data_IF_785811637154
#
_entry.id   IF_785811637154
#
_cell.length_a   1.000
_cell.length_b   1.000
_cell.length_c   1.000
_cell.angle_alpha   90.00
_cell.angle_beta   90.00
_cell.angle_gamma   90.00
#
_symmetry.space_group_name_H-M   'P 1'
#
loop_
_entity.id
_entity.type
_entity.pdbx_description
1 polymer ?
#
# COMPACT_ATOMS: atom_id res chain seq x y z
N UNK A 1 -13.10 -11.98 5.53
CA UNK A 1 -12.71 -13.27 5.95
C UNK A 1 -11.28 -13.77 6.20
N UNK A 2 -10.81 -14.77 6.86
CA UNK A 2 -9.71 -15.09 7.10
C UNK A 2 -9.05 -16.75 6.22
N UNK A 3 -8.53 -17.10 5.63
CA UNK A 3 -7.85 -17.99 4.75
C UNK A 3 -6.58 -18.92 5.13
N UNK A 4 -5.77 -20.16 5.47
CA UNK A 4 -4.62 -20.28 5.64
C UNK A 4 -4.64 -21.25 4.19
N UNK A 5 -3.14 -20.89 3.55
CA UNK A 5 -3.06 -21.24 2.22
C UNK A 5 -1.51 -22.01 2.61
N UNK A 6 -1.48 -23.51 1.47
CA UNK A 6 -0.53 -24.01 1.59
C UNK A 6 0.61 -22.89 0.75
N UNK A 7 1.79 -23.30 1.88
CA UNK A 7 3.08 -22.16 0.97
C UNK A 7 3.08 -22.61 -0.47
N UNK A 8 3.28 -21.63 -1.33
CA UNK A 8 3.98 -21.86 -2.90
C UNK A 8 5.65 -22.07 -2.97
N UNK A 9 5.49 -23.48 -2.16
CA UNK A 9 7.09 -24.41 -2.68
C UNK A 9 8.11 -23.02 -2.00
N UNK A 10 8.23 -23.39 -0.71
CA UNK A 10 9.73 -23.06 -0.19
C UNK A 10 10.16 -24.41 -0.14
N UNK A 11 11.61 -24.39 -0.69
CA UNK A 11 12.47 -25.63 -0.96
C UNK A 11 12.91 -26.01 0.74
N UNK A 12 12.73 -27.01 1.00
CA UNK A 12 13.52 -27.49 2.16
C UNK A 12 14.32 -27.27 2.10
N UNK A 13 15.27 -26.73 3.43
CA UNK A 13 16.81 -26.95 3.06
C UNK A 13 17.12 -28.30 4.20
N UNK A 14 17.46 -29.14 3.66
CA UNK A 14 18.20 -30.01 4.88
C UNK A 14 18.55 -30.97 5.98
N UNK A 15 18.37 -29.80 7.36
CA UNK A 15 18.71 -29.41 8.77
C UNK A 15 18.08 -29.69 9.53
N UNK A 16 16.66 -30.71 9.75
CA UNK A 16 16.14 -31.23 10.73
C UNK A 16 16.81 -30.39 12.15
N UNK A 17 15.78 -29.75 12.96
CA UNK A 17 16.00 -28.41 14.08
C UNK A 17 15.89 -27.48 14.25
N UNK A 18 15.18 -26.58 14.51
CA UNK A 18 14.53 -26.70 16.23
C UNK A 18 13.20 -26.09 15.93
N UNK A 19 12.34 -26.43 17.06
CA UNK A 19 11.20 -25.19 16.96
C UNK A 19 11.98 -24.04 17.53
N UNK A 20 11.70 -22.74 16.64
CA UNK A 20 11.81 -21.52 16.86
C UNK A 20 10.82 -21.07 17.64
N UNK A 21 10.73 -20.75 18.81
CA UNK A 21 10.28 -19.74 19.54
C UNK A 21 9.28 -18.71 18.19
N UNK A 22 8.02 -18.94 18.45
CA UNK A 22 6.94 -18.16 17.16
C UNK A 22 7.52 -16.54 16.95
N UNK A 23 8.50 -16.50 16.55
CA UNK A 23 9.21 -14.80 15.80
C UNK A 23 7.50 -13.30 16.33
N UNK A 24 7.98 -12.84 17.11
CA UNK A 24 7.29 -11.81 17.46
C UNK A 24 5.74 -11.66 17.01
N UNK A 25 5.84 -11.42 15.63
CA UNK A 25 5.36 -10.81 14.53
C UNK A 25 4.21 -12.26 14.49
N UNK A 26 4.47 -13.28 14.93
CA UNK A 26 3.42 -14.51 15.04
C UNK A 26 2.79 -14.94 16.10
N UNK A 27 2.87 -14.69 17.02
CA UNK A 27 2.33 -14.20 18.09
C UNK A 27 0.74 -14.06 17.96
N UNK A 28 -0.24 -14.27 18.77
CA UNK A 28 -1.70 -13.81 18.67
C UNK A 28 -2.08 -13.07 18.34
N UNK A 29 -1.39 -11.99 19.22
CA UNK A 29 -2.06 -10.51 19.97
C UNK A 29 -1.46 -9.69 18.03
N UNK A 30 -0.69 -10.18 17.62
CA UNK A 30 0.11 -9.79 16.75
C UNK A 30 -1.02 -10.11 15.04
N UNK A 31 -0.79 -11.54 15.09
CA UNK A 31 -1.68 -11.86 13.80
C UNK A 31 -3.31 -10.92 13.79
N UNK A 32 -3.99 -10.61 15.32
CA UNK A 32 -5.11 -10.17 15.64
C UNK A 32 -5.06 -8.93 15.06
N UNK A 33 -3.61 -8.18 15.31
CA UNK A 33 -3.58 -7.10 15.02
C UNK A 33 -3.89 -6.51 13.16
N UNK A 34 -2.66 -7.40 13.06
CA UNK A 34 -2.58 -7.31 11.40
C UNK A 34 -4.01 -8.05 10.36
N UNK A 35 -4.64 -8.95 10.79
CA UNK A 35 -6.05 -9.46 10.68
C UNK A 35 -7.07 -7.63 10.33
N UNK A 36 -6.70 -7.55 11.75
CA UNK A 36 -7.79 -5.63 12.01
C UNK A 36 -7.45 -5.15 10.98
N UNK A 37 -6.28 -5.00 10.40
CA UNK A 37 -6.15 -4.09 8.85
C UNK A 37 -7.12 -4.28 7.86
N UNK A 38 -7.28 -5.64 7.58
CA UNK A 38 -8.17 -6.02 6.28
C UNK A 38 -9.74 -5.50 7.12
N UNK A 39 -9.88 -5.18 8.35
CA UNK A 39 -11.72 -5.25 8.46
C UNK A 39 -12.10 -3.70 8.49
N UNK A 40 -11.26 -3.26 7.36
CA UNK A 40 -12.48 -1.55 6.93
C UNK A 40 -12.88 -1.83 5.64
N UNK A 41 -12.59 -2.90 4.82
CA UNK A 41 -13.08 -2.82 4.00
C UNK A 41 -14.50 -4.33 4.05
N UNK A 42 -15.54 -3.76 3.47
CA UNK A 42 -16.40 -5.33 3.05
C UNK A 42 -15.93 -6.72 2.47
N UNK A 43 -14.79 -6.44 1.79
CA UNK A 43 -14.42 -7.25 1.14
C UNK A 43 -13.06 -7.45 1.54
N UNK A 44 -12.61 -7.12 3.16
CA UNK A 44 -11.28 -7.74 3.61
C UNK A 44 -11.15 -8.80 3.93
N UNK A 45 -10.04 -9.74 3.09
CA UNK A 45 -9.71 -10.40 3.19
C UNK A 45 -8.48 -10.85 3.54
N UNK A 46 -7.72 -11.93 4.30
CA UNK A 46 -6.68 -12.34 4.88
C UNK A 46 -6.32 -13.56 4.98
N UNK A 47 -5.13 -13.77 4.16
CA UNK A 47 -4.50 -14.87 3.25
C UNK A 47 -3.42 -15.08 4.44
N UNK A 48 -3.27 -16.05 4.87
CA UNK A 48 -1.89 -16.75 6.12
C UNK A 48 -1.12 -18.21 4.89
N UNK A 49 0.00 -17.76 5.15
CA UNK A 49 0.83 -18.54 4.16
C UNK A 49 1.51 -20.09 5.69
N UNK A 50 1.27 -20.65 5.98
CA UNK A 50 1.85 -21.47 6.38
C UNK A 50 1.43 -23.42 5.94
N UNK A 51 2.95 -23.54 6.60
CA UNK A 51 2.43 -25.26 6.42
C UNK A 51 1.90 -26.64 7.36
N UNK A 52 1.74 -25.66 8.07
CA UNK A 52 0.66 -26.17 9.47
C UNK A 52 -0.32 -25.10 10.43
N UNK A 53 -1.30 -25.38 11.02
CA UNK A 53 -2.09 -24.17 11.87
C UNK A 53 -1.41 -24.21 13.19
N UNK A 54 -0.60 -23.36 13.70
CA UNK A 54 -0.30 -23.14 15.30
C UNK A 54 -1.38 -22.96 16.18
N UNK A 55 -1.18 -23.17 17.30
CA UNK A 55 -2.17 -22.52 18.09
C UNK A 55 -2.39 -21.04 18.24
N UNK A 56 -1.27 -20.36 18.39
CA UNK A 56 -1.89 -18.67 17.91
C UNK A 56 -2.28 -18.61 16.57
N UNK A 57 -1.96 -19.59 15.75
CA UNK A 57 -3.03 -19.15 14.38
C UNK A 57 -4.27 -19.59 14.80
N UNK A 58 -4.98 -20.76 15.04
CA UNK A 58 -5.89 -21.25 15.68
C UNK A 58 -6.91 -20.12 16.47
N UNK A 59 -6.45 -19.69 18.02
CA UNK A 59 -6.84 -18.57 18.36
C UNK A 59 -7.17 -16.89 17.99
N UNK A 60 -6.33 -16.94 17.03
CA UNK A 60 -6.32 -15.77 15.84
C UNK A 60 -7.39 -15.90 14.91
N UNK A 61 -7.64 -17.21 14.68
CA UNK A 61 -8.95 -17.27 13.66
C UNK A 61 -9.93 -17.52 14.19
N UNK A 62 -10.04 -18.17 15.58
CA UNK A 62 -11.36 -18.30 16.57
C UNK A 62 -12.03 -17.00 16.95
N UNK A 63 -11.03 -16.68 17.88
CA UNK A 63 -11.16 -14.62 17.42
C UNK A 63 -11.93 -13.71 16.89
N UNK A 64 -11.53 -14.06 15.30
CA UNK A 64 -11.62 -13.50 14.23
C UNK A 64 -13.14 -13.94 13.56
N UNK A 65 -13.58 -15.22 13.96
CA UNK A 65 -14.49 -15.91 13.45
C UNK A 65 -16.05 -15.56 14.31
N UNK A 66 -15.57 -15.29 15.79
CA UNK A 66 -16.25 -15.17 16.71
C UNK A 66 -16.64 -13.80 17.01
N UNK A 67 -15.79 -12.99 16.35
CA UNK A 67 -16.78 -11.51 16.20
C UNK A 67 -17.17 -10.96 15.33
N UNK A 68 -16.83 -11.54 14.07
CA UNK A 68 -17.27 -11.61 12.82
C UNK A 68 -18.73 -12.18 12.58
N UNK A 69 -18.99 -13.22 13.62
CA UNK A 69 -20.47 -13.94 13.89
C UNK A 69 -21.16 -12.92 14.48
N UNK A 70 -20.45 -12.43 15.27
CA UNK A 70 -21.86 -11.17 16.70
C UNK A 70 -21.90 -10.40 15.85
N UNK A 71 -21.06 -9.76 14.83
CA UNK A 71 -21.28 -8.53 13.84
C UNK A 71 -22.22 -8.68 13.14
N UNK A 72 -22.40 -10.31 12.45
CA UNK A 72 -23.68 -10.42 11.28
C UNK A 72 -24.25 -10.72 12.18
N UNK A 73 -24.54 -10.66 13.24
CA UNK A 73 -25.87 -11.47 14.01
C UNK A 73 -26.63 -10.24 14.36
N UNK A 74 -25.62 -8.91 14.51
CA UNK A 74 -26.07 -7.77 14.95
C UNK A 74 -26.56 -6.95 13.45
N UNK A 75 -25.84 -6.96 12.37
CA UNK A 75 -26.66 -6.46 11.44
C UNK A 75 -27.56 -7.30 10.84
N UNK A 76 -27.75 -8.69 11.20
CA UNK A 76 -28.81 -8.88 10.56
C UNK A 76 -30.43 -8.58 11.70
N UNK A 77 -30.02 -8.16 12.54
CA UNK A 77 -31.40 -8.10 13.68
C UNK A 77 -31.54 -6.59 12.99
N UNK A 78 -30.84 -5.49 12.92
CA UNK A 78 -31.06 -4.27 12.78
C UNK A 78 -30.52 -3.90 10.96
N UNK A 79 -30.97 -4.96 10.36
CA UNK A 79 -30.82 -4.70 9.08
C UNK A 79 -29.61 -3.89 8.46
N UNK A 80 -28.65 -3.78 9.40
CA UNK A 80 -27.46 -3.16 8.74
C UNK A 80 -26.78 -3.91 7.45
N UNK A 81 -26.64 -2.93 6.25
CA UNK A 81 -26.22 -3.36 5.12
C UNK A 81 -24.54 -2.78 5.50
N UNK A 82 -23.27 -3.92 5.43
CA UNK A 82 -21.66 -3.42 6.07
C UNK A 82 -21.45 -2.51 4.27
N UNK A 83 -21.30 -1.56 4.58
CA UNK A 83 -20.42 -0.15 3.82
C UNK A 83 -19.38 0.01 4.40
N UNK A 84 -18.37 0.36 3.15
CA UNK A 84 -16.87 0.65 3.13
C UNK A 84 -16.81 2.32 3.81
N UNK A 85 -16.32 2.36 5.21
CA UNK A 85 -15.88 3.50 5.27
C UNK A 85 -14.90 4.78 4.08
N UNK A 86 -15.81 5.80 3.41
CA UNK A 86 -14.99 6.57 2.63
C UNK A 86 -14.44 7.92 3.52
N UNK A 87 -13.50 7.70 4.03
CA UNK A 87 -13.03 8.88 4.68
C UNK A 87 -12.99 10.26 3.29
N UNK A 88 -13.53 11.67 3.53
CA UNK A 88 -12.57 12.50 2.48
C UNK A 88 -11.06 13.07 2.91
N UNK A 89 -10.55 13.00 2.06
CA UNK A 89 -9.68 13.37 1.81
C UNK A 89 -9.59 15.12 1.60
N UNK A 90 -8.93 15.88 2.71
CA UNK A 90 -9.84 17.27 2.82
C UNK A 90 -9.52 17.83 1.70
N UNK A 91 -10.67 18.31 0.45
CA UNK A 91 -10.98 19.18 -0.31
C UNK A 91 -11.39 20.23 0.22
N UNK A 92 -9.97 21.21 -0.21
CA UNK A 92 -9.51 22.39 0.50
C UNK A 92 -9.22 23.89 -0.60
N UNK A 93 -9.10 23.00 -2.29
CA UNK A 93 -8.34 23.50 -2.93
C UNK A 93 -9.20 23.53 -4.38
N UNK A 94 -10.81 23.87 -4.47
CA UNK A 94 -11.15 23.87 -5.45
C UNK A 94 -11.46 25.50 -5.93
N UNK A 95 -11.11 26.82 -4.94
CA UNK A 95 -11.50 27.87 -4.86
C UNK A 95 -10.31 28.42 -5.96
N UNK A 96 -8.93 28.02 -6.12
CA UNK A 96 -8.18 29.30 -7.01
C UNK A 96 -7.92 28.46 -7.98
N UNK A 97 -8.52 27.90 -9.38
CA UNK A 97 -8.27 27.27 -10.48
C UNK A 97 -8.63 28.05 -11.67
N UNK A 98 -8.72 29.39 -10.88
CA UNK A 98 -8.51 30.61 -12.28
C UNK A 98 -7.89 31.88 -11.89
N UNK A 99 -6.37 31.50 -12.28
CA UNK A 99 -5.33 32.77 -12.49
C UNK A 99 -4.23 31.89 -12.27
N UNK A 100 -3.19 31.32 -12.91
CA UNK A 100 -2.44 32.23 -14.54
C UNK A 100 -1.47 31.84 -14.89
N UNK A 101 -1.42 31.53 -15.65
CA UNK A 101 -0.46 31.78 -17.06
C UNK A 101 1.01 30.56 -16.78
N UNK A 102 1.21 29.27 -17.87
CA UNK A 102 2.38 28.61 -18.40
C UNK A 102 3.57 29.42 -17.74
N UNK A 103 4.53 29.01 -17.21
CA UNK A 103 5.62 29.36 -17.20
C UNK A 103 6.80 28.11 -17.54
N UNK A 104 7.38 27.77 -18.88
CA UNK A 104 8.78 27.15 -18.83
C UNK A 104 9.21 26.90 -17.38
N UNK A 105 9.46 25.55 -17.26
CA UNK A 105 10.92 25.17 -16.71
C UNK A 105 11.28 23.40 -17.00
N UNK A 106 11.07 22.84 -18.09
CA UNK A 106 11.56 21.59 -18.74
C UNK A 106 13.14 21.61 -18.59
N UNK A 107 13.89 20.53 -17.34
CA UNK A 107 15.24 20.66 -17.51
C UNK A 107 15.31 19.68 -19.23
N UNK A 108 16.30 20.72 -19.81
CA UNK A 108 16.79 20.26 -21.36
C UNK A 108 17.68 19.12 -20.84
N UNK A 109 16.99 17.95 -20.35
CA UNK A 109 18.11 16.64 -20.45
C UNK A 109 17.50 15.47 -20.68
N UNK A 110 17.47 15.08 -21.79
CA UNK A 110 17.16 13.86 -21.80
C UNK A 110 17.04 12.46 -21.10
N UNK A 111 15.71 12.54 -21.12
CA UNK A 111 15.26 11.18 -19.74
C UNK A 111 15.59 9.92 -20.62
N UNK A 112 15.38 9.62 -21.35
CA UNK A 112 15.96 8.29 -22.18
C UNK A 112 17.75 7.85 -22.10
N UNK A 113 18.76 8.82 -21.54
CA UNK A 113 19.91 8.45 -21.77
C UNK A 113 20.18 8.51 -20.42
N UNK A 114 19.16 8.37 -19.42
CA UNK A 114 19.65 8.55 -17.65
C UNK A 114 19.68 6.71 -17.51
N UNK A 115 20.63 6.36 -16.72
CA UNK A 115 20.97 5.33 -15.29
C UNK A 115 19.55 5.09 -14.86
N UNK A 116 19.15 3.81 -14.24
CA UNK A 116 18.13 3.53 -13.82
C UNK A 116 18.25 3.95 -12.10
N UNK A 117 19.88 4.55 -12.11
CA UNK A 117 19.97 4.63 -10.62
C UNK A 117 19.91 5.81 -10.74
N UNK A 118 20.17 7.03 -11.76
CA UNK A 118 20.14 8.28 -11.58
C UNK A 118 18.81 8.92 -12.10
N UNK A 119 17.75 8.11 -12.78
CA UNK A 119 16.44 8.60 -12.84
C UNK A 119 15.63 8.28 -11.07
N UNK A 120 16.46 7.48 -10.44
CA UNK A 120 16.04 7.23 -9.02
C UNK A 120 16.31 8.29 -8.28
N UNK A 121 17.42 8.65 -8.52
CA UNK A 121 18.06 10.02 -7.80
C UNK A 121 17.37 10.98 -8.03
N UNK A 122 16.94 11.22 -9.61
CA UNK A 122 16.53 12.66 -9.59
C UNK A 122 14.85 12.53 -9.34
N UNK A 123 13.90 11.54 -9.03
CA UNK A 123 12.77 11.38 -9.26
C UNK A 123 12.66 11.66 -7.33
N UNK A 124 13.79 11.07 -6.63
CA UNK A 124 13.96 11.08 -5.27
C UNK A 124 13.73 12.49 -4.69
N UNK A 125 14.99 13.64 -5.78
CA UNK A 125 15.27 15.02 -5.41
C UNK A 125 13.97 15.99 -5.95
N UNK A 126 13.46 15.83 -6.65
CA UNK A 126 11.93 16.66 -6.85
C UNK A 126 10.79 15.79 -6.23
N UNK A 127 10.58 14.74 -5.76
CA UNK A 127 9.58 14.35 -4.69
C UNK A 127 10.08 15.07 -3.04
N UNK A 128 11.50 15.85 -2.70
CA UNK A 128 11.80 16.45 -1.72
C UNK A 128 11.35 17.47 -1.91
N UNK A 129 11.76 18.45 -3.21
CA UNK A 129 11.14 19.54 -3.49
C UNK A 129 9.57 19.57 -3.70
N UNK A 130 9.23 18.90 -4.19
CA UNK A 130 7.78 18.90 -4.18
C UNK A 130 6.94 19.01 -2.45
N UNK A 131 6.94 18.11 -2.09
CA UNK A 131 7.01 18.11 -0.18
C UNK A 131 7.44 19.14 0.62
N UNK A 132 8.29 19.63 0.18
CA UNK A 132 9.38 21.05 0.68
C UNK A 132 8.23 22.29 0.24
N UNK A 133 7.80 22.58 -1.38
CA UNK A 133 7.33 23.20 -1.63
C UNK A 133 5.00 22.71 -1.33
N UNK A 134 4.78 22.14 -0.66
CA UNK A 134 3.40 21.58 -0.23
C UNK A 134 3.71 21.99 1.23
N UNK A 135 5.15 21.84 2.07
CA UNK A 135 4.93 22.14 3.23
C UNK A 135 4.69 23.74 3.61
N UNK A 136 5.32 24.63 2.31
CA UNK A 136 5.87 26.17 1.98
C UNK A 136 4.43 26.53 1.65
N UNK A 137 3.12 25.75 1.68
CA UNK A 137 1.70 26.17 0.72
C UNK A 137 2.06 26.43 -0.61
N UNK A 138 3.13 26.27 -1.28
CA UNK A 138 3.61 26.65 -2.41
C UNK A 138 2.81 25.60 -3.17
N UNK A 139 1.48 25.54 -3.45
CA UNK A 139 0.60 24.36 -3.73
C UNK A 139 0.74 23.99 -5.46
N UNK A 140 1.06 25.29 -6.36
CA UNK A 140 0.93 25.09 -7.53
C UNK A 140 2.35 24.53 -8.06
N UNK A 141 3.16 24.96 -7.14
CA UNK A 141 4.88 24.93 -7.68
C UNK A 141 4.93 22.68 -7.42
N UNK A 142 4.08 22.41 -6.20
CA UNK A 142 3.87 21.30 -5.91
C UNK A 142 3.24 20.43 -6.86
N UNK A 143 2.34 20.97 -7.50
CA UNK A 143 1.47 20.31 -8.61
C UNK A 143 2.37 19.85 -9.59
N UNK A 144 3.19 21.21 -10.12
CA UNK A 144 3.98 20.79 -11.21
C UNK A 144 5.16 20.08 -11.22
N UNK A 145 5.64 19.84 -10.10
CA UNK A 145 6.77 19.28 -9.60
C UNK A 145 6.42 17.69 -9.46
N UNK A 146 4.90 17.28 -9.58
CA UNK A 146 4.25 15.95 -9.38
C UNK A 146 3.90 15.75 -10.84
N UNK A 147 3.60 16.71 -11.67
CA UNK A 147 3.00 15.49 -13.18
C UNK A 147 4.74 16.15 -13.64
N UNK A 148 5.20 16.91 -13.40
CA UNK A 148 7.11 16.00 -13.98
C UNK A 148 7.29 14.95 -13.36
N UNK A 149 7.23 14.67 -12.19
CA UNK A 149 7.45 13.21 -11.41
C UNK A 149 6.62 12.10 -12.48
N UNK A 150 5.64 12.70 -12.35
CA UNK A 150 4.74 11.67 -13.40
C UNK A 150 4.98 11.26 -14.63
N UNK A 151 5.43 12.40 -15.66
CA UNK A 151 5.64 12.09 -16.68
C UNK A 151 7.43 11.41 -16.65
N UNK A 152 8.45 11.61 -15.97
CA UNK A 152 10.07 11.11 -15.98
C UNK A 152 9.48 10.02 -15.74
N UNK A 153 8.59 9.14 -15.15
CA UNK A 153 8.68 7.77 -14.95
C UNK A 153 7.78 7.04 -15.74
N UNK A 154 6.92 7.41 -16.55
CA UNK A 154 5.59 6.88 -17.45
C UNK A 154 7.01 6.96 -18.72
N UNK A 155 8.08 7.80 -18.89
CA UNK A 155 8.97 8.03 -20.20
C UNK A 155 9.97 6.50 -19.61
N UNK A 156 10.45 6.49 -18.38
CA UNK A 156 11.36 5.71 -17.62
C UNK A 156 10.53 4.00 -17.67
N UNK A 157 9.33 3.84 -17.92
CA UNK A 157 8.81 2.74 -18.39
C UNK A 157 8.35 2.51 -19.48
N UNK A 158 8.18 3.43 -20.20
CA UNK A 158 8.18 3.09 -22.13
C UNK A 158 9.44 2.78 -22.09
N UNK A 159 10.69 3.62 -22.06
CA UNK A 159 11.87 2.64 -22.33
C UNK A 159 12.85 1.21 -21.92
N UNK A 160 11.66 1.16 -20.61
CA UNK A 160 11.88 -0.40 -20.51
C UNK A 160 11.54 -1.15 -21.01
N UNK A 161 10.03 -0.86 -21.53
CA UNK A 161 9.82 -1.45 -22.29
C UNK A 161 9.52 -1.78 -23.83
N UNK A 162 10.49 -1.29 -24.36
CA UNK A 162 10.81 -1.18 -25.72
C UNK A 162 12.32 -2.04 -26.21
N UNK A 163 13.18 -1.75 -24.99
CA UNK A 163 14.49 -2.56 -24.56
C UNK A 163 14.27 -4.39 -24.36
N UNK A 164 13.03 -4.52 -24.09
CA UNK A 164 12.21 -5.92 -23.78
C UNK A 164 11.74 -6.79 -24.73
N UNK A 165 11.75 -6.16 -25.75
CA UNK A 165 11.46 -6.82 -27.75
C UNK A 165 12.89 -6.53 -28.38
#
# INVERSE_FOLDING_TARGET
>A
SVHVSRSPAYSLNERGFRTQEPLFIRIETSLIQTIGRAARNVDGRVIMYADTITQSMTRAINETNRRRKIQMDYNKKHGIVPTTVKKAVRDVIEATKVAEDQTDYLPEKDVTKMSKKELKALVENLDRQMKDAAKNLEFEKAAELRDLIFEIKAEAFSVIKTKQF
#
